data_IF_575121234216
#
_entry.id   IF_575121234216
#
_cell.length_a   1.000
_cell.length_b   1.000
_cell.length_c   1.000
_cell.angle_alpha   90.00
_cell.angle_beta   90.00
_cell.angle_gamma   90.00
#
_symmetry.space_group_name_H-M   'P 1'
#
loop_
_entity.id
_entity.type
_entity.pdbx_description
1 polymer ?
#
# COMPACT_ATOMS: atom_id res chain seq x y z
N UNK A 1 -3.48 -18.52 -33.15
CA UNK A 1 -2.98 -16.91 -33.00
C UNK A 1 -2.76 -17.07 -31.36
N UNK A 2 -1.87 -16.47 -30.78
CA UNK A 2 -0.88 -17.12 -29.15
C UNK A 2 -1.97 -15.82 -28.39
N UNK A 3 -2.39 -15.77 -28.17
CA UNK A 3 -3.36 -14.81 -26.59
C UNK A 3 -1.74 -14.80 -25.86
N UNK A 4 -1.70 -13.76 -26.28
CA UNK A 4 -0.61 -13.32 -24.79
C UNK A 4 -1.05 -13.34 -23.25
N UNK A 5 -0.90 -14.13 -22.66
CA UNK A 5 -1.28 -14.23 -21.29
C UNK A 5 -0.29 -13.27 -20.70
N UNK A 6 -1.14 -12.01 -19.76
CA UNK A 6 -0.80 -11.24 -18.89
C UNK A 6 -0.50 -11.19 -18.01
N UNK A 7 1.02 -10.50 -17.76
CA UNK A 7 1.78 -10.93 -16.26
C UNK A 7 1.23 -10.13 -15.21
N UNK A 8 -0.35 -10.23 -15.23
CA UNK A 8 -1.35 -9.24 -14.48
C UNK A 8 -1.80 -10.05 -13.04
N UNK A 9 -1.01 -11.37 -12.82
CA UNK A 9 -1.97 -12.41 -11.82
C UNK A 9 -1.71 -12.49 -10.38
N UNK A 10 -0.25 -12.31 -10.48
CA UNK A 10 -0.03 -12.79 -9.08
C UNK A 10 0.27 -11.56 -8.36
N UNK A 11 0.34 -10.21 -8.74
CA UNK A 11 0.32 -9.20 -8.19
C UNK A 11 -0.99 -8.75 -7.25
N UNK A 12 -2.45 -9.27 -7.89
CA UNK A 12 -3.33 -9.28 -7.48
C UNK A 12 -3.53 -9.91 -5.66
N UNK A 13 -2.52 -10.67 -5.37
CA UNK A 13 -2.72 -11.13 -3.97
C UNK A 13 -2.05 -10.31 -2.59
N UNK A 14 -1.59 -9.43 -3.06
CA UNK A 14 -1.26 -8.15 -1.97
C UNK A 14 -2.31 -7.18 -1.77
N UNK A 15 -2.91 -7.19 -3.17
CA UNK A 15 -4.43 -5.86 -4.06
C UNK A 15 -5.33 -6.36 -3.26
N UNK A 16 -5.27 -7.78 -3.45
CA UNK A 16 -6.78 -8.83 -2.99
C UNK A 16 -7.19 -8.96 -1.40
N UNK A 17 -6.47 -9.04 0.10
CA UNK A 17 -6.88 -8.38 1.32
C UNK A 17 -7.34 -7.26 1.20
N UNK A 18 -7.38 -5.44 0.12
CA UNK A 18 -7.49 -4.42 0.63
C UNK A 18 -8.69 -4.12 -0.70
N UNK A 19 -9.46 -5.26 -0.75
CA UNK A 19 -9.76 -4.99 -2.17
C UNK A 19 -10.70 -4.32 -2.43
N UNK A 20 -10.35 -2.95 -3.13
CA UNK A 20 -10.96 -2.08 -3.57
C UNK A 20 -10.38 -0.49 -3.12
N UNK A 21 -9.34 -0.22 -2.81
CA UNK A 21 -8.11 0.88 -2.81
C UNK A 21 -7.29 1.21 -3.47
N UNK A 22 -6.59 0.25 -4.94
CA UNK A 22 -5.56 -0.10 -5.34
C UNK A 22 -5.69 0.15 -7.13
N UNK A 23 -6.95 0.52 -6.93
CA UNK A 23 -7.53 0.40 -8.88
C UNK A 23 -7.35 2.43 -9.14
N UNK A 24 -6.59 3.48 -9.09
CA UNK A 24 -6.69 4.55 -9.74
C UNK A 24 -5.67 4.99 -10.80
N UNK A 25 -6.11 4.88 -11.63
CA UNK A 25 -5.74 5.20 -12.85
C UNK A 25 -4.82 6.19 -12.71
N UNK A 26 -3.20 6.06 -13.15
CA UNK A 26 -2.51 6.81 -13.81
C UNK A 26 -3.42 7.03 -14.96
N UNK A 27 -4.26 7.46 -15.13
CA UNK A 27 -4.41 7.67 -17.17
C UNK A 27 -4.50 9.22 -16.77
N UNK A 28 -2.71 9.74 -17.40
CA UNK A 28 -2.68 11.01 -18.21
C UNK A 28 -0.78 10.95 -18.20
N UNK A 29 -0.69 9.77 -18.58
CA UNK A 29 1.23 10.12 -18.66
C UNK A 29 1.08 9.04 -20.20
N UNK A 30 1.85 9.97 -21.45
CA UNK A 30 2.59 9.03 -22.28
C UNK A 30 2.93 7.99 -22.30
N UNK A 31 2.55 6.85 -22.31
CA UNK A 31 3.52 5.60 -21.67
C UNK A 31 4.77 5.61 -22.50
N UNK A 32 6.02 6.01 -22.31
CA UNK A 32 7.17 5.95 -22.51
C UNK A 32 7.49 4.40 -22.36
N UNK A 33 7.87 3.49 -23.25
CA UNK A 33 7.80 2.68 -23.91
C UNK A 33 9.04 2.06 -22.23
N UNK A 34 8.95 1.76 -20.68
CA UNK A 34 9.48 1.17 -20.21
C UNK A 34 9.81 -0.18 -20.40
N UNK A 35 10.95 -1.03 -20.40
CA UNK A 35 11.41 -2.30 -20.22
C UNK A 35 10.92 -2.62 -19.30
N UNK A 36 9.91 -4.18 -19.33
CA UNK A 36 9.34 -4.78 -18.01
C UNK A 36 10.59 -4.75 -17.25
N UNK A 37 10.20 -4.94 -16.11
CA UNK A 37 11.45 -5.22 -14.61
C UNK A 37 11.66 -6.83 -14.55
N UNK A 38 12.60 -6.84 -14.30
CA UNK A 38 13.04 -8.46 -14.56
C UNK A 38 12.71 -8.93 -13.31
N UNK A 39 12.57 -10.45 -12.69
CA UNK A 39 12.39 -11.16 -11.63
C UNK A 39 13.45 -10.61 -10.30
N UNK A 40 14.97 -10.74 -11.30
CA UNK A 40 16.10 -10.01 -10.49
C UNK A 40 16.50 -8.74 -9.85
N UNK A 41 15.63 -7.51 -10.80
CA UNK A 41 15.22 -6.35 -10.34
C UNK A 41 14.46 -6.69 -9.07
N UNK A 42 13.45 -7.12 -9.54
CA UNK A 42 12.23 -7.20 -7.95
C UNK A 42 12.81 -7.64 -6.75
N UNK A 43 13.66 -8.73 -6.99
CA UNK A 43 14.39 -9.30 -5.80
C UNK A 43 14.65 -8.59 -5.26
N UNK A 44 15.93 -7.56 -5.77
CA UNK A 44 16.93 -6.61 -5.60
C UNK A 44 16.24 -5.85 -4.75
N UNK A 45 15.25 -4.92 -5.62
CA UNK A 45 14.44 -4.19 -4.78
C UNK A 45 13.48 -4.40 -3.28
N UNK A 46 13.12 -5.64 -3.36
CA UNK A 46 12.93 -5.81 -2.14
C UNK A 46 13.37 -6.50 -0.94
N UNK A 47 14.65 -6.46 -1.44
CA UNK A 47 16.06 -7.01 -0.54
C UNK A 47 16.26 -5.37 -0.07
N UNK A 48 16.61 -4.65 -0.84
CA UNK A 48 16.91 -3.30 -0.23
C UNK A 48 15.91 -2.45 0.61
N UNK A 49 14.43 -2.51 0.28
CA UNK A 49 13.68 -2.55 0.81
C UNK A 49 13.55 -2.59 2.23
N UNK A 50 13.86 -3.86 2.30
CA UNK A 50 14.55 -4.58 3.60
C UNK A 50 15.57 -4.00 4.94
N UNK A 51 16.12 -3.52 3.70
CA UNK A 51 17.76 -3.36 4.58
C UNK A 51 17.45 -1.73 5.13
N UNK A 52 17.10 -0.99 4.32
CA UNK A 52 16.52 0.35 4.36
C UNK A 52 15.64 0.25 5.79
N UNK A 53 14.84 -0.49 5.66
CA UNK A 53 13.75 -0.13 7.15
C UNK A 53 14.53 -1.09 8.03
N UNK A 54 15.79 -2.10 8.24
CA UNK A 54 16.45 -2.04 9.09
C UNK A 54 17.32 -1.26 9.78
N UNK A 55 17.91 -0.75 8.45
CA UNK A 55 18.94 0.73 9.26
C UNK A 55 18.22 2.06 9.87
N UNK A 56 16.73 2.07 8.87
CA UNK A 56 16.02 3.53 9.68
C UNK A 56 15.76 3.32 10.98
N UNK A 57 15.40 1.94 11.37
CA UNK A 57 14.46 1.82 12.60
C UNK A 57 15.45 1.79 13.63
N UNK A 58 17.10 1.20 13.75
CA UNK A 58 17.69 1.77 14.71
C UNK A 58 18.26 3.29 14.67
N UNK A 59 17.71 3.86 13.98
CA UNK A 59 17.41 5.42 13.83
C UNK A 59 16.40 6.47 13.61
N UNK A 60 15.28 6.33 14.35
CA UNK A 60 14.18 6.54 13.94
C UNK A 60 14.44 8.21 14.34
N UNK A 61 13.79 8.80 13.24
CA UNK A 61 13.23 10.95 13.48
C UNK A 61 12.27 10.58 13.07
N UNK A 62 11.62 11.68 13.55
CA UNK A 62 10.22 12.73 12.79
C UNK A 62 10.54 13.51 11.79
N UNK A 63 9.97 13.33 10.73
CA UNK A 63 10.42 14.33 9.75
C UNK A 63 9.41 15.04 9.02
N UNK A 64 8.05 14.67 9.66
CA UNK A 64 6.73 15.79 9.26
C UNK A 64 5.71 15.33 10.25
N UNK A 65 4.82 15.96 10.67
CA UNK A 65 3.93 15.57 11.36
C UNK A 65 2.47 15.89 10.64
N UNK A 66 1.34 14.66 10.55
CA UNK A 66 -0.27 15.36 10.02
C UNK A 66 -0.83 15.26 11.27
N UNK A 67 -1.08 16.43 11.26
CA UNK A 67 -2.03 16.71 12.71
C UNK A 67 -1.12 16.02 14.31
N UNK A 68 -2.03 14.93 14.97
CA UNK A 68 -0.74 14.50 15.96
C UNK A 68 0.18 13.25 15.73
N UNK A 69 -0.25 12.45 14.39
CA UNK A 69 0.39 12.10 13.94
C UNK A 69 1.77 12.01 13.37
N UNK A 70 3.06 11.47 14.02
CA UNK A 70 4.42 11.20 13.51
C UNK A 70 4.51 10.35 11.89
N UNK A 71 5.48 11.13 11.17
CA UNK A 71 5.96 10.25 9.90
C UNK A 71 7.40 10.58 10.10
N UNK A 72 7.75 9.33 10.03
CA UNK A 72 9.28 9.02 10.02
C UNK A 72 10.06 8.80 9.11
N UNK A 73 11.48 9.19 8.80
CA UNK A 73 11.95 9.23 8.12
C UNK A 73 12.00 7.39 7.68
N UNK A 74 12.04 6.25 8.43
CA UNK A 74 11.52 5.10 8.06
C UNK A 74 10.53 4.79 6.89
N UNK A 75 9.40 5.67 7.39
CA UNK A 75 7.78 5.60 6.86
C UNK A 75 8.03 6.20 5.59
N UNK A 76 8.83 7.64 5.57
CA UNK A 76 8.67 7.85 4.25
C UNK A 76 10.03 7.18 3.06
N UNK A 77 11.38 6.85 3.48
CA UNK A 77 12.05 6.06 2.42
C UNK A 77 11.50 4.64 2.11
N UNK A 78 10.64 4.14 2.98
CA UNK A 78 9.82 2.59 2.68
C UNK A 78 9.14 2.90 1.91
N UNK A 79 7.74 4.02 1.87
CA UNK A 79 7.13 4.32 0.75
C UNK A 79 7.78 4.98 -0.49
N UNK A 80 8.46 5.46 -0.44
CA UNK A 80 9.33 5.75 -2.01
C UNK A 80 10.04 5.03 -2.34
N UNK A 81 10.78 3.92 -1.68
CA UNK A 81 11.31 3.18 -2.40
C UNK A 81 10.04 1.96 -3.38
N UNK A 82 8.80 1.47 -2.40
CA UNK A 82 7.90 0.86 -2.47
C UNK A 82 7.28 1.57 -4.04
N UNK A 83 6.56 2.80 -4.25
CA UNK A 83 6.32 3.78 -4.98
C UNK A 83 7.29 3.75 -6.45
N UNK A 84 8.39 3.60 -5.88
CA UNK A 84 9.67 3.47 -7.14
C UNK A 84 9.50 1.88 -7.96
N UNK A 85 8.83 1.08 -7.27
CA UNK A 85 9.13 -0.21 -7.15
C UNK A 85 7.78 -0.70 -8.53
N UNK A 86 6.45 0.26 -7.84
CA UNK A 86 4.99 -0.11 -8.66
C UNK A 86 5.59 1.03 -10.11
N UNK A 87 5.89 2.33 -9.89
CA UNK A 87 6.52 2.69 -11.08
C UNK A 87 6.65 2.64 -12.18
N UNK A 88 8.48 1.79 -11.46
CA UNK A 88 8.98 0.64 -12.53
C UNK A 88 8.40 -0.10 -13.49
N UNK A 89 7.37 -0.98 -12.38
CA UNK A 89 6.37 -2.11 -13.03
C UNK A 89 5.48 -1.34 -14.11
N UNK A 90 5.11 -0.09 -13.84
CA UNK A 90 3.83 0.29 -14.93
C UNK A 90 4.45 1.14 -15.99
N UNK A 91 6.07 1.56 -15.95
CA UNK A 91 6.61 2.23 -16.87
C UNK A 91 6.09 3.55 -16.71
N UNK A 92 5.87 4.09 -15.58
CA UNK A 92 5.51 5.46 -15.18
C UNK A 92 6.96 6.07 -14.54
N UNK A 93 6.64 7.75 -14.24
CA UNK A 93 7.91 7.91 -13.57
C UNK A 93 8.00 7.68 -12.13
N UNK A 94 9.31 7.86 -11.81
CA UNK A 94 9.85 7.86 -10.45
C UNK A 94 8.86 8.50 -9.87
N UNK A 95 8.47 8.45 -8.61
CA UNK A 95 7.77 9.20 -7.82
C UNK A 95 8.85 10.08 -7.23
N UNK A 96 8.54 11.45 -6.86
CA UNK A 96 8.38 12.92 -6.33
C UNK A 96 8.87 12.89 -4.56
N UNK A 97 9.67 12.99 -3.93
CA UNK A 97 9.50 13.21 -2.83
C UNK A 97 7.46 13.86 -2.40
N UNK A 98 6.85 14.86 -3.21
CA UNK A 98 5.52 15.25 -3.30
C UNK A 98 4.68 14.09 -3.30
N UNK A 99 4.96 13.02 -4.79
CA UNK A 99 4.03 12.14 -4.65
C UNK A 99 4.20 10.60 -2.90
N UNK A 100 5.40 10.86 -2.72
CA UNK A 100 5.43 10.00 -1.44
C UNK A 100 4.85 10.64 -0.20
N UNK A 101 4.95 12.22 0.29
CA UNK A 101 4.02 12.98 1.20
C UNK A 101 2.65 12.28 0.97
N UNK A 102 1.93 13.02 -0.02
CA UNK A 102 0.69 12.55 -0.59
C UNK A 102 0.31 11.20 -0.44
N UNK A 103 0.60 9.99 -0.44
CA UNK A 103 0.56 9.05 -0.41
C UNK A 103 0.47 8.62 0.92
N UNK A 104 1.70 8.75 1.69
CA UNK A 104 1.85 9.10 3.63
C UNK A 104 0.56 10.10 4.05
N UNK A 105 -0.09 10.98 3.41
CA UNK A 105 -1.05 11.76 4.26
C UNK A 105 -1.89 11.13 3.87
N UNK A 106 -2.72 10.35 2.42
CA UNK A 106 -3.68 9.53 2.18
C UNK A 106 -3.74 8.70 3.53
N UNK A 107 -2.87 8.22 3.71
CA UNK A 107 -2.97 6.97 4.88
C UNK A 107 -3.07 7.48 5.76
N UNK A 108 -2.37 8.54 6.28
CA UNK A 108 -2.58 8.80 7.73
C UNK A 108 -4.02 9.26 8.10
N UNK A 109 -4.61 10.09 7.05
CA UNK A 109 -6.07 10.19 7.16
C UNK A 109 -6.88 9.23 7.23
N UNK A 110 -6.94 8.03 6.41
CA UNK A 110 -7.61 7.21 6.82
C UNK A 110 -7.34 6.62 8.31
N UNK A 111 -6.07 6.33 8.26
CA UNK A 111 -5.80 6.10 9.84
C UNK A 111 -6.78 6.50 11.04
N UNK A 112 -6.41 7.96 10.68
CA UNK A 112 -6.98 8.73 11.78
C UNK A 112 -9.10 8.56 11.84
N UNK A 113 -9.51 8.56 10.68
CA UNK A 113 -10.79 8.15 10.07
C UNK A 113 -11.50 6.53 10.79
N UNK A 114 -10.46 5.48 10.83
CA UNK A 114 -10.47 4.59 11.14
C UNK A 114 -10.90 4.62 12.71
N UNK A 115 -9.85 4.83 13.29
CA UNK A 115 -10.08 5.43 15.01
C UNK A 115 -10.68 6.01 15.33
N UNK A 116 -11.38 7.40 14.66
CA UNK A 116 -12.47 8.28 14.92
C UNK A 116 -14.03 7.56 14.63
N UNK A 117 -13.60 6.19 13.72
CA UNK A 117 -14.80 5.72 13.76
C UNK A 117 -14.84 3.99 14.09
N UNK A 118 -14.11 4.37 15.53
CA UNK A 118 -13.60 2.91 15.96
C UNK A 118 -13.92 1.35 14.73
N UNK A 119 -13.41 1.58 13.43
CA UNK A 119 -12.98 0.70 12.59
C UNK A 119 -11.47 -0.13 12.72
N UNK A 120 -10.85 0.40 13.93
CA UNK A 120 -9.31 -0.14 14.20
C UNK A 120 -9.77 -1.60 14.31
N UNK A 121 -8.29 -2.27 13.29
CA UNK A 121 -8.47 -3.34 13.46
C UNK A 121 -7.48 -4.37 14.75
N UNK A 122 -8.11 -5.30 15.00
CA UNK A 122 -7.45 -6.03 15.93
C UNK A 122 -5.91 -6.74 15.80
N UNK A 123 -5.36 -7.35 16.95
CA UNK A 123 -4.56 -8.03 17.16
C UNK A 123 -4.89 -9.00 16.30
N UNK A 124 -6.05 -9.51 17.10
CA UNK A 124 -6.22 -11.10 16.89
C UNK A 124 -6.75 -11.02 15.46
N UNK A 125 -7.92 -10.69 14.52
CA UNK A 125 -8.19 -9.96 13.59
C UNK A 125 -6.63 -10.23 12.81
N UNK A 126 -5.84 -9.27 12.83
CA UNK A 126 -4.93 -9.19 11.76
C UNK A 126 -3.79 -10.49 11.70
N UNK A 127 -3.59 -11.18 13.19
CA UNK A 127 -3.21 -12.33 13.25
C UNK A 127 -4.09 -13.51 12.14
N UNK A 128 -5.15 -13.62 12.22
CA UNK A 128 -5.91 -14.72 12.09
C UNK A 128 -5.77 -14.04 9.90
N UNK A 129 -5.76 -13.08 9.89
CA UNK A 129 -6.06 -12.48 8.54
C UNK A 129 -4.53 -12.85 7.70
N UNK A 130 -3.05 -12.54 8.37
CA UNK A 130 -1.93 -13.03 8.25
C UNK A 130 -2.02 -14.44 7.77
N UNK A 131 -2.73 -15.23 8.81
CA UNK A 131 -2.56 -16.54 8.50
C UNK A 131 -3.37 -17.27 6.77
N UNK A 132 -4.12 -16.68 6.84
CA UNK A 132 -5.53 -16.90 5.55
C UNK A 132 -3.89 -16.17 4.41
N UNK A 133 -3.12 -15.06 4.31
CA UNK A 133 -2.61 -14.26 3.81
C UNK A 133 -1.14 -15.56 3.30
N UNK A 134 -0.61 -15.90 4.48
CA UNK A 134 0.18 -16.85 4.04
C UNK A 134 -0.12 -18.39 3.19
N UNK A 135 -0.89 -18.83 3.52
CA UNK A 135 -1.50 -19.99 3.17
C UNK A 135 -1.82 -20.00 1.63
N UNK A 136 -2.56 -18.30 1.50
CA UNK A 136 -2.88 -17.85 -0.48
C UNK A 136 -1.36 -17.83 -0.37
N UNK A 137 -0.61 -17.28 0.06
CA UNK A 137 0.67 -17.16 -0.85
C UNK A 137 1.24 -17.87 -1.14
N UNK A 138 1.46 -19.57 -0.62
CA UNK A 138 2.19 -20.70 -0.45
C UNK A 138 1.08 -21.18 -1.85
N UNK A 139 0.05 -20.60 -1.99
CA UNK A 139 -0.94 -21.36 -3.51
C UNK A 139 -0.60 -20.67 -4.57
N UNK A 140 -0.14 -19.44 -4.45
CA UNK A 140 0.13 -18.29 -5.60
C UNK A 140 0.91 -18.52 -7.07
N UNK A 141 0.78 -18.49 -8.13
CA UNK A 141 1.24 -18.73 -9.26
C UNK A 141 2.01 -17.05 -9.92
N UNK A 142 3.05 -16.96 -10.56
CA UNK A 142 3.68 -16.03 -11.00
C UNK A 142 5.28 -15.45 -11.26
N UNK A 143 5.57 -14.69 -12.03
CA UNK A 143 6.71 -14.87 -12.51
C UNK A 143 7.62 -14.47 -10.77
N UNK A 144 7.62 -13.87 -9.96
CA UNK A 144 7.84 -14.26 -8.89
C UNK A 144 6.29 -14.32 -7.51
N UNK A 145 7.06 -15.16 -7.21
CA UNK A 145 5.84 -15.80 -5.88
C UNK A 145 5.66 -15.12 -5.19
N UNK A 146 4.20 -14.93 -4.44
CA UNK A 146 4.20 -13.89 -2.85
C UNK A 146 5.15 -14.30 -1.85
N UNK A 147 5.40 -15.59 -1.63
CA UNK A 147 6.47 -16.26 -0.80
C UNK A 147 7.56 -15.83 -0.98
N UNK A 148 7.98 -15.61 -2.48
CA UNK A 148 9.24 -15.27 -3.05
C UNK A 148 9.74 -14.18 -2.87
N UNK A 149 8.34 -12.95 -2.82
CA UNK A 149 8.90 -11.21 -2.58
C UNK A 149 9.11 -11.43 -0.81
N UNK A 150 8.22 -11.92 0.28
CA UNK A 150 8.54 -11.58 1.74
C UNK A 150 9.61 -12.43 2.05
N UNK A 151 10.41 -13.57 1.15
CA UNK A 151 11.54 -13.95 1.70
C UNK A 151 12.49 -12.72 1.35
N UNK A 152 12.37 -12.16 0.19
CA UNK A 152 13.55 -11.26 -0.51
C UNK A 152 13.59 -10.25 0.74
N UNK A 153 12.39 -9.88 0.51
CA UNK A 153 12.18 -8.77 1.98
C UNK A 153 12.37 -8.81 2.99
N UNK A 154 12.45 -10.23 3.76
CA UNK A 154 12.58 -10.36 5.68
C UNK A 154 13.94 -10.78 5.38
N UNK A 155 14.93 -11.50 4.45
CA UNK A 155 16.19 -11.56 4.12
C UNK A 155 17.01 -9.91 4.12
N UNK A 156 16.48 -8.65 3.62
CA UNK A 156 16.81 -7.55 3.64
C UNK A 156 16.63 -6.75 5.07
N UNK A 157 15.81 -7.43 5.63
CA UNK A 157 14.95 -6.73 7.16
C UNK A 157 16.54 -7.84 8.08
N UNK A 158 17.09 -8.79 7.53
CA UNK A 158 17.83 -9.52 8.43
C UNK A 158 16.66 -10.20 9.47
N UNK A 159 15.28 -10.89 9.27
CA UNK A 159 14.64 -11.67 10.04
C UNK A 159 14.19 -12.75 9.19
N UNK A 160 13.77 -13.90 9.67
CA UNK A 160 13.31 -15.36 9.53
C UNK A 160 11.74 -14.31 9.03
N UNK A 161 11.34 -15.81 8.12
CA UNK A 161 9.96 -15.94 7.09
C UNK A 161 8.99 -16.07 8.38
N UNK A 162 9.26 -16.34 9.59
CA UNK A 162 8.81 -16.78 10.60
C UNK A 162 8.36 -15.76 11.28
N UNK A 163 9.55 -14.78 11.16
CA UNK A 163 9.58 -13.68 12.60
C UNK A 163 9.00 -12.26 11.36
N UNK A 164 9.00 -12.37 10.43
CA UNK A 164 8.48 -11.34 9.52
C UNK A 164 6.70 -11.50 9.51
N UNK A 165 5.89 -13.27 9.59
CA UNK A 165 5.09 -12.87 9.89
C UNK A 165 4.34 -12.73 11.06
N UNK A 166 4.72 -13.28 12.17
CA UNK A 166 4.38 -13.42 13.55
C UNK A 166 4.87 -12.01 14.39
N UNK A 167 5.99 -11.31 14.16
CA UNK A 167 6.47 -10.28 14.65
C UNK A 167 6.07 -9.06 14.22
N UNK A 168 6.62 -8.94 12.73
CA UNK A 168 7.15 -7.77 11.69
C UNK A 168 5.70 -7.27 11.26
N UNK A 169 5.05 -8.16 10.47
CA UNK A 169 4.09 -7.65 9.59
C UNK A 169 2.96 -7.75 10.61
N UNK A 170 2.27 -8.19 11.52
CA UNK A 170 1.35 -7.76 12.45
C UNK A 170 0.91 -6.26 12.95
N UNK A 171 2.25 -5.63 12.95
CA UNK A 171 1.87 -4.00 13.40
C UNK A 171 1.16 -3.19 12.05
N UNK A 172 2.32 -4.40 10.57
CA UNK A 172 1.63 -3.11 9.79
C UNK A 172 0.25 -3.13 9.03
N UNK A 173 0.16 -4.72 9.08
CA UNK A 173 -1.16 -4.86 8.37
C UNK A 173 -2.48 -4.91 9.16
N UNK A 174 -2.30 -4.54 10.61
CA UNK A 174 -3.17 -3.73 11.85
C UNK A 174 -3.50 -2.78 10.90
N UNK A 175 -2.70 -1.82 10.47
CA UNK A 175 -2.94 -0.48 9.80
C UNK A 175 -3.73 -0.58 8.53
N UNK A 176 -3.59 -1.24 7.59
CA UNK A 176 -4.22 -1.77 6.71
C UNK A 176 -5.49 -2.19 6.25
N UNK A 177 -5.44 -3.35 7.49
CA UNK A 177 -6.96 -3.62 7.69
C UNK A 177 -7.82 -2.95 8.14
N UNK A 178 -7.20 -1.77 9.17
CA UNK A 178 -7.92 -0.95 9.64
C UNK A 178 -8.65 -0.08 8.67
N UNK A 179 -7.69 0.67 7.37
CA UNK A 179 -7.63 1.45 6.40
C UNK A 179 -8.99 0.48 5.28
N UNK A 180 -8.85 -0.74 4.99
CA UNK A 180 -9.73 -1.36 4.40
C UNK A 180 -11.12 -0.75 5.22
N UNK A 181 -11.08 -1.10 6.26
CA UNK A 181 -12.72 -1.08 7.36
C UNK A 181 -13.16 -0.13 7.15
N UNK A 182 -12.23 0.94 6.85
CA UNK A 182 -13.08 2.46 6.87
C UNK A 182 -13.11 2.72 5.18
N UNK A 183 -12.90 2.29 4.53
CA UNK A 183 -12.96 2.90 3.05
C UNK A 183 -14.00 1.96 3.08
N UNK A 184 -14.25 0.38 3.24
CA UNK A 184 -15.56 0.00 3.27
C UNK A 184 -16.61 0.55 3.60
N UNK A 185 -16.50 1.08 4.91
CA UNK A 185 -17.81 1.59 5.77
C UNK A 185 -17.70 3.26 4.79
N UNK A 186 -16.96 4.16 4.52
CA UNK A 186 -17.58 4.67 3.50
C UNK A 186 -18.03 4.85 2.03
N UNK A 187 -17.75 3.66 1.53
CA UNK A 187 -18.00 2.96 0.37
C UNK A 187 -19.51 2.28 0.60
N UNK A 188 -19.84 2.04 1.65
CA UNK A 188 -21.11 1.52 2.02
C UNK A 188 -22.24 2.35 2.71
N UNK A 189 -21.71 4.11 2.46
CA UNK A 189 -22.82 5.15 2.51
C UNK A 189 -23.39 5.58 1.56
N UNK A 190 -23.11 4.74 0.19
CA UNK A 190 -23.71 5.14 -1.20
C UNK A 190 -24.08 4.03 -1.15
N UNK A 191 -25.92 4.13 -1.24
CA UNK A 191 -26.56 3.76 -1.91
C UNK A 191 -26.88 3.20 -3.51
N UNK A 192 -27.48 2.03 -3.44
CA UNK A 192 -27.68 1.94 -4.89
C UNK A 192 -29.20 2.30 -5.47
N UNK A 193 -29.17 3.07 -6.30
CA UNK A 193 -30.01 3.38 -7.17
C UNK A 193 -31.24 2.32 -7.90
N UNK A 194 -32.73 3.14 -8.02
CA UNK A 194 -33.23 1.92 -8.87
C UNK A 194 -32.68 1.53 -10.15
N UNK A 195 -32.43 0.44 -10.53
CA UNK A 195 -32.15 0.06 -12.44
C UNK A 195 -30.77 0.55 -12.48
N UNK A 196 -30.11 1.06 -11.68
CA UNK A 196 -28.33 1.11 -11.48
C UNK A 196 -27.91 0.17 -11.81
N UNK A 197 -26.47 -0.34 -12.52
CA UNK A 197 -25.85 -1.52 -12.89
C UNK A 197 -24.53 -1.38 -12.30
N UNK A 198 -24.05 -2.86 -11.90
CA UNK A 198 -22.55 -2.84 -11.04
C UNK A 198 -21.74 -2.04 -11.62
N UNK A 199 -21.26 -1.50 -12.38
CA UNK A 199 -20.37 -0.74 -13.19
C UNK A 199 -20.72 0.90 -12.74
N UNK A 200 -21.81 1.54 -12.68
CA UNK A 200 -22.58 2.78 -12.25
C UNK A 200 -22.29 2.93 -10.81
N UNK A 201 -22.62 2.00 -9.93
CA UNK A 201 -22.73 1.93 -8.97
C UNK A 201 -21.72 1.24 -8.00
N UNK A 202 -20.22 1.12 -8.57
CA UNK A 202 -19.34 0.58 -8.00
C UNK A 202 -18.36 2.19 -8.47
N UNK A 203 -18.56 2.46 -10.18
CA UNK A 203 -18.13 3.93 -10.02
C UNK A 203 -18.03 5.22 -9.32
N UNK A 204 -19.90 5.17 -8.29
CA UNK A 204 -20.21 6.24 -7.77
C UNK A 204 -19.49 6.14 -6.01
N UNK A 205 -19.53 4.82 -5.90
CA UNK A 205 -18.92 4.58 -4.62
C UNK A 205 -17.79 4.78 -4.48
N UNK A 206 -16.57 4.54 -5.58
CA UNK A 206 -15.14 5.18 -5.76
C UNK A 206 -15.16 6.60 -5.80
N UNK A 207 -16.05 7.61 -6.26
CA UNK A 207 -16.11 8.72 -6.34
C UNK A 207 -16.35 9.37 -5.50
N UNK A 208 -17.63 9.05 -4.76
CA UNK A 208 -17.49 9.15 -3.07
C UNK A 208 -16.69 8.88 -2.13
N UNK A 209 -15.73 8.23 -2.21
CA UNK A 209 -14.53 7.55 -1.37
C UNK A 209 -13.09 8.92 -1.70
N UNK A 210 -13.21 8.85 -2.93
CA UNK A 210 -12.46 9.89 -3.10
C UNK A 210 -12.64 11.56 -2.67
N UNK A 211 -13.41 11.63 -3.04
CA UNK A 211 -14.25 12.61 -2.34
C UNK A 211 -14.06 13.22 -0.54
N UNK A 212 -14.48 12.01 -0.20
CA UNK A 212 -14.03 11.88 1.13
C UNK A 212 -12.95 11.98 1.53
N UNK A 213 -12.22 11.45 0.79
CA UNK A 213 -10.68 10.65 1.42
C UNK A 213 -9.90 12.45 1.05
N UNK A 214 -10.28 13.42 0.14
CA UNK A 214 -10.41 14.57 -0.23
C UNK A 214 -10.25 15.70 0.98
N UNK A 215 -11.60 15.23 1.36
CA UNK A 215 -12.03 16.25 2.00
C UNK A 215 -11.28 16.40 3.71
N UNK A 216 -10.75 14.96 3.77
CA UNK A 216 -10.25 14.47 5.13
C UNK A 216 -8.72 15.03 5.02
N UNK A 217 -8.15 14.71 3.75
CA UNK A 217 -6.72 15.75 3.45
C UNK A 217 -6.70 16.91 3.41
N UNK A 218 -7.74 17.91 2.82
CA UNK A 218 -7.96 19.20 3.07
C UNK A 218 -8.19 20.04 4.23
N UNK A 219 -8.63 18.90 5.28
CA UNK A 219 -8.82 19.71 6.98
C UNK A 219 -7.64 18.65 7.50
N UNK A 220 -6.38 18.37 7.20
CA UNK A 220 -5.34 17.47 7.65
C UNK A 220 -4.30 18.82 7.69
N UNK A 221 -3.50 19.24 8.92
CA UNK A 221 -2.36 20.05 8.99
C UNK A 221 -1.35 18.82 8.90
N UNK A 222 -0.61 19.84 7.96
CA UNK A 222 0.71 18.88 7.42
C UNK A 222 2.26 20.28 8.02
N UNK A 223 2.71 19.63 8.54
CA UNK A 223 3.83 20.21 9.41
C UNK A 223 5.30 19.28 8.85
N UNK A 224 5.62 19.86 8.05
CA UNK A 224 7.10 19.42 7.41
C UNK A 224 8.33 20.04 8.36
N UNK A 225 9.16 19.10 8.91
CA UNK A 225 10.16 19.07 9.93
C UNK A 225 11.75 19.08 9.24
N UNK A 226 11.89 18.05 8.20
CA UNK A 226 13.03 17.77 7.78
C UNK A 226 12.97 18.59 6.20
N UNK A 227 14.16 19.32 5.76
CA UNK A 227 13.85 19.92 4.25
C UNK A 227 14.27 18.93 3.31
N UNK A 228 14.90 17.80 3.82
CA UNK A 228 15.12 16.87 2.88
C UNK A 228 13.81 16.11 1.68
N UNK A 229 13.03 16.48 2.77
CA UNK A 229 11.57 15.42 1.75
C UNK A 229 10.78 16.55 1.50
N UNK A 230 10.67 18.10 1.70
CA UNK A 230 10.34 18.87 0.65
C UNK A 230 10.45 18.47 -0.82
#
# INVERSE_FOLDING_TARGET
MKLKTNLGIAFLCFVLAVGAIFVFKINDINAVASKPVTKEEIKQNLKQLGQIRKETRENIKVVAKIDKMGVTNEEFLARKVWLQILAAQNGDKSPTNKDVMNSILRDKVLEAEAARRNLTASVDETKVYLNELRKYQDQSNGTITGREMIQNFAEGLGITEDQYWNEWAVPYYQKELSRAKVAKAIAQEVQPLPNEDSEAYSKRQKEYFEKVVKDLIDKAKVEILDDSIN
#
